data_IF_079154001228
#
_entry.id   IF_079154001228
#
_cell.length_a   1.000
_cell.length_b   1.000
_cell.length_c   1.000
_cell.angle_alpha   90.00
_cell.angle_beta   90.00
_cell.angle_gamma   90.00
#
_symmetry.space_group_name_H-M   'P 1'
#
loop_
_entity.id
_entity.type
_entity.pdbx_description
1 polymer ?
#
# COMPACT_ATOMS: atom_id res chain seq x y z
N UNK A 1 18.41 -14.66 4.96
CA UNK A 1 17.44 -14.55 4.25
C UNK A 1 16.69 -13.49 4.79
N UNK A 2 16.36 -12.14 3.83
CA UNK A 2 16.78 -11.32 4.32
C UNK A 2 15.21 -10.98 3.36
N UNK A 3 13.80 -10.91 4.00
CA UNK A 3 12.88 -10.00 3.62
C UNK A 3 12.87 -8.54 3.89
N UNK A 4 13.60 -7.97 3.20
CA UNK A 4 13.69 -6.77 3.81
C UNK A 4 12.41 -6.07 2.31
N UNK A 5 11.24 -6.12 2.72
CA UNK A 5 10.18 -6.30 2.15
C UNK A 5 10.31 -4.39 2.50
N UNK A 6 10.01 -3.60 1.36
CA UNK A 6 10.17 -2.24 1.41
C UNK A 6 8.94 -1.45 1.42
N UNK A 7 8.48 -1.59 2.82
CA UNK A 7 7.38 -1.06 2.95
C UNK A 7 6.89 0.42 2.83
N UNK A 8 8.13 0.89 3.36
CA UNK A 8 8.16 2.70 2.99
C UNK A 8 8.33 2.75 1.42
N UNK A 9 8.86 1.79 0.19
CA UNK A 9 8.20 2.23 -1.08
C UNK A 9 6.58 1.75 -1.44
N UNK A 10 6.38 0.92 -0.98
CA UNK A 10 4.97 0.76 -1.29
C UNK A 10 3.62 1.91 -0.56
N UNK A 11 4.21 2.43 0.77
CA UNK A 11 3.59 3.62 1.02
C UNK A 11 3.81 4.79 -0.13
N UNK A 12 5.21 5.17 -0.16
CA UNK A 12 5.72 5.64 -1.25
C UNK A 12 5.15 5.92 -2.85
N UNK A 13 4.61 4.42 -2.98
CA UNK A 13 3.90 4.12 -4.33
C UNK A 13 2.75 4.19 -4.26
N UNK A 14 1.80 4.73 -2.97
CA UNK A 14 0.28 4.88 -2.72
C UNK A 14 0.35 6.27 -2.77
N UNK A 15 1.24 7.16 -2.12
CA UNK A 15 1.12 8.64 -1.88
C UNK A 15 1.09 9.18 -3.77
N UNK A 16 2.30 8.56 -4.39
CA UNK A 16 2.69 8.85 -5.42
C UNK A 16 1.13 8.86 -6.81
N UNK A 17 0.47 8.01 -6.34
CA UNK A 17 -0.75 7.23 -7.20
C UNK A 17 -1.49 7.97 -7.15
N UNK A 18 -2.16 8.87 -5.52
CA UNK A 18 -3.13 9.23 -5.22
C UNK A 18 -2.76 10.96 -5.68
N UNK A 19 -1.50 11.22 -5.80
CA UNK A 19 -0.89 13.04 -6.09
C UNK A 19 -1.01 12.70 -7.90
N UNK A 20 -1.02 11.35 -8.08
CA UNK A 20 -1.04 11.25 -10.30
C UNK A 20 -2.83 11.36 -10.49
N UNK A 21 -3.98 10.96 -9.73
CA UNK A 21 -5.39 11.00 -9.51
C UNK A 21 -5.62 12.51 -9.24
N UNK A 22 -5.19 13.53 -8.29
CA UNK A 22 -5.48 14.48 -8.04
C UNK A 22 -4.87 15.81 -9.31
N UNK A 23 -3.90 15.43 -9.84
CA UNK A 23 -3.31 16.39 -10.94
C UNK A 23 -4.12 15.92 -11.95
N UNK A 24 -4.58 14.78 -12.17
CA UNK A 24 -5.61 14.33 -13.56
C UNK A 24 -6.81 14.95 -13.50
N UNK A 25 -7.50 14.75 -12.75
CA UNK A 25 -8.56 15.67 -12.29
C UNK A 25 -8.74 16.69 -12.58
N UNK A 26 -7.78 17.20 -11.93
CA UNK A 26 -7.44 19.22 -12.22
C UNK A 26 -7.32 19.38 -13.18
N UNK A 27 -6.23 18.59 -14.54
CA UNK A 27 -6.28 18.80 -15.65
C UNK A 27 -7.63 18.21 -16.40
N UNK A 28 -8.27 17.31 -16.41
CA UNK A 28 -9.38 16.93 -16.71
C UNK A 28 -10.73 17.96 -16.19
N UNK A 29 -10.47 18.48 -15.08
CA UNK A 29 -11.49 19.82 -15.39
C UNK A 29 -11.38 21.56 -15.84
N UNK A 30 -10.00 21.22 -16.24
CA UNK A 30 -8.96 23.38 -16.89
C UNK A 30 -9.41 22.49 -17.87
N UNK A 31 -9.79 21.46 -18.59
CA UNK A 31 -9.87 20.97 -20.07
C UNK A 31 -11.58 21.22 -20.37
N UNK A 32 -12.14 21.12 -19.16
CA UNK A 32 -14.13 21.38 -19.24
C UNK A 32 -14.25 22.87 -19.37
N UNK A 33 -13.49 23.56 -18.15
CA UNK A 33 -13.50 24.76 -18.26
C UNK A 33 -13.29 25.50 -19.61
N UNK A 34 -12.54 25.12 -20.10
CA UNK A 34 -12.00 25.57 -21.81
C UNK A 34 -13.02 24.87 -22.79
N UNK A 35 -13.39 23.96 -22.78
CA UNK A 35 -14.53 23.53 -23.43
C UNK A 35 -15.34 23.99 -23.45
N UNK A 36 -16.26 24.52 -22.50
CA UNK A 36 -17.22 25.22 -22.20
C UNK A 36 -17.20 26.51 -23.12
N UNK A 37 -16.04 27.34 -23.35
CA UNK A 37 -15.93 28.73 -24.40
C UNK A 37 -15.76 28.56 -25.24
N UNK A 38 -15.19 27.75 -25.67
CA UNK A 38 -14.61 27.28 -27.40
C UNK A 38 -14.82 26.35 -27.76
N UNK A 39 -15.22 24.97 -27.52
CA UNK A 39 -15.82 23.96 -28.84
C UNK A 39 -17.31 23.12 -28.38
N UNK A 40 -18.03 23.38 -28.97
CA UNK A 40 -19.35 22.84 -28.94
C UNK A 40 -19.43 20.94 -29.18
N UNK A 41 -18.52 20.78 -28.27
CA UNK A 41 -18.47 18.80 -28.77
C UNK A 41 -18.62 18.04 -27.50
N UNK A 42 -20.40 18.09 -27.16
CA UNK A 42 -21.21 17.07 -25.89
C UNK A 42 -20.15 16.17 -26.01
N UNK A 43 -19.90 15.24 -26.74
CA UNK A 43 -19.05 14.00 -27.20
C UNK A 43 -17.76 14.25 -26.34
N UNK A 44 -16.69 15.23 -26.69
CA UNK A 44 -15.72 15.39 -25.71
C UNK A 44 -16.22 15.35 -24.44
N UNK A 45 -17.13 16.61 -23.98
CA UNK A 45 -17.31 16.10 -22.38
C UNK A 45 -17.36 15.09 -21.96
N UNK A 46 -18.28 14.22 -22.77
CA UNK A 46 -18.57 13.16 -22.10
C UNK A 46 -17.63 12.01 -22.15
N UNK A 47 -16.25 12.69 -23.17
CA UNK A 47 -15.27 11.26 -22.81
C UNK A 47 -14.92 11.26 -22.15
N UNK A 48 -14.41 12.79 -21.55
CA UNK A 48 -13.70 13.02 -20.82
C UNK A 48 -14.36 12.56 -19.01
N UNK A 49 -15.95 13.24 -19.21
CA UNK A 49 -16.48 12.48 -17.69
C UNK A 49 -16.37 11.15 -17.71
N UNK A 50 -15.94 10.29 -18.35
CA UNK A 50 -16.65 8.31 -18.60
C UNK A 50 -14.49 8.18 -17.96
N UNK A 51 -13.73 8.95 -19.00
CA UNK A 51 -12.22 8.73 -18.49
C UNK A 51 -11.96 8.87 -16.96
N UNK A 52 -12.20 10.21 -16.67
CA UNK A 52 -12.00 10.63 -14.98
C UNK A 52 -13.13 9.75 -13.73
N UNK A 53 -14.25 8.86 -14.76
CA UNK A 53 -14.94 8.51 -13.69
C UNK A 53 -14.00 7.09 -13.40
N UNK A 54 -13.84 6.27 -15.05
CA UNK A 54 -12.89 4.96 -15.07
C UNK A 54 -11.58 5.35 -14.00
N UNK A 55 -10.88 6.16 -14.21
CA UNK A 55 -9.53 6.57 -13.73
C UNK A 55 -9.54 6.32 -12.49
N UNK A 56 -10.72 7.37 -11.47
CA UNK A 56 -10.46 7.24 -10.39
C UNK A 56 -11.46 5.98 -9.50
N UNK A 57 -12.22 5.35 -10.37
CA UNK A 57 -12.29 3.97 -10.22
C UNK A 57 -11.20 2.71 -10.23
N UNK A 58 -10.15 2.89 -10.94
CA UNK A 58 -9.12 2.20 -11.17
C UNK A 58 -8.14 2.74 -9.97
N UNK A 59 -7.56 3.81 -10.17
CA UNK A 59 -7.05 4.36 -9.01
C UNK A 59 -7.18 4.09 -7.52
N UNK A 60 -8.43 3.82 -7.03
CA UNK A 60 -8.83 3.55 -6.09
C UNK A 60 -8.71 2.28 -5.73
N UNK A 61 -8.74 1.36 -6.72
CA UNK A 61 -8.41 -0.31 -6.55
C UNK A 61 -7.15 -0.36 -6.22
N UNK A 62 -6.36 0.22 -6.99
CA UNK A 62 -4.72 0.12 -6.65
C UNK A 62 -4.18 0.53 -5.59
N UNK A 63 -5.16 1.71 -4.51
CA UNK A 63 -4.79 2.19 -3.05
C UNK A 63 -5.06 1.36 -2.57
N UNK A 64 -6.15 0.80 -2.52
CA UNK A 64 -6.75 -0.79 -1.94
C UNK A 64 -6.09 -2.05 -2.10
N UNK A 65 -5.11 -2.12 -3.29
CA UNK A 65 -4.54 -3.12 -3.34
C UNK A 65 -3.23 -3.60 -2.57
N UNK A 66 -2.48 -1.78 -2.50
CA UNK A 66 -1.61 -1.75 -1.94
C UNK A 66 -1.40 -1.38 -0.27
N UNK A 67 -2.90 -0.46 0.14
CA UNK A 67 -2.79 -0.82 1.47
C UNK A 67 -2.93 -2.68 1.77
N UNK A 68 -3.47 -3.01 1.72
CA UNK A 68 -3.95 -4.61 1.70
C UNK A 68 -2.41 -5.56 1.83
N UNK A 69 -1.26 -5.00 0.59
CA UNK A 69 -0.01 -5.20 0.60
C UNK A 69 0.41 -5.15 1.92
N UNK A 70 0.49 -3.67 1.89
CA UNK A 70 1.01 -3.34 3.06
C UNK A 70 0.72 -4.03 4.50
N UNK A 71 -0.64 -3.61 4.57
CA UNK A 71 -1.03 -4.34 6.16
C UNK A 71 -0.70 -6.05 6.24
N UNK A 72 -0.79 -6.83 5.27
CA UNK A 72 -0.11 -8.32 5.09
C UNK A 72 1.15 -8.74 5.20
N UNK A 73 1.86 -7.67 4.68
CA UNK A 73 3.94 -7.90 5.01
C UNK A 73 3.87 -6.99 6.27
N UNK A 74 3.13 -5.94 7.32
CA UNK A 74 3.60 -5.70 8.10
C UNK A 74 2.76 -6.90 9.33
N UNK A 75 1.94 -7.36 9.08
CA UNK A 75 1.48 -8.57 10.17
C UNK A 75 2.32 -9.60 9.82
N UNK A 76 3.18 -10.33 8.58
CA UNK A 76 4.24 -11.14 8.64
C UNK A 76 5.50 -10.68 9.52
N UNK A 77 5.63 -9.80 8.92
CA UNK A 77 6.71 -9.03 10.02
C UNK A 77 6.74 -9.31 11.69
N UNK A 78 5.43 -9.10 12.00
CA UNK A 78 5.05 -9.11 13.23
C UNK A 78 5.26 -11.36 13.70
N UNK A 79 4.52 -11.41 12.90
CA UNK A 79 4.24 -13.17 13.12
C UNK A 79 6.00 -13.06 13.15
N UNK A 80 6.73 -13.30 12.17
CA UNK A 80 7.83 -13.36 12.03
C UNK A 80 9.21 -12.87 13.65
N UNK A 81 9.18 -11.64 13.72
CA UNK A 81 9.52 -11.65 15.04
C UNK A 81 9.08 -12.19 16.78
N UNK A 82 7.57 -12.07 16.41
CA UNK A 82 7.31 -12.73 17.55
C UNK A 82 7.50 -14.60 17.58
N UNK A 83 7.74 -15.26 16.86
CA UNK A 83 8.20 -16.31 16.37
C UNK A 83 10.04 -16.29 17.06
N UNK A 84 10.26 -15.85 16.53
CA UNK A 84 12.10 -15.58 16.71
C UNK A 84 11.91 -15.58 18.18
N UNK A 85 11.27 -14.10 19.10
CA UNK A 85 11.09 -14.23 20.34
C UNK A 85 10.95 -15.49 20.92
N UNK A 86 10.18 -16.34 20.64
CA UNK A 86 9.70 -17.64 20.94
C UNK A 86 10.54 -18.85 20.90
N UNK A 87 10.75 -18.86 19.76
CA UNK A 87 12.26 -19.76 20.46
C UNK A 87 13.51 -19.53 20.55
N UNK A 88 14.05 -17.67 20.77
CA UNK A 88 14.42 -17.53 22.18
C UNK A 88 14.21 -17.90 23.01
N UNK A 89 13.00 -17.60 23.87
CA UNK A 89 12.73 -18.00 25.51
C UNK A 89 12.45 -19.31 25.12
N UNK A 90 12.10 -20.20 24.21
CA UNK A 90 12.04 -21.78 24.30
C UNK A 90 13.64 -22.52 24.85
N UNK A 91 14.20 -22.04 24.02
CA UNK A 91 15.37 -22.32 23.66
C UNK A 91 16.45 -21.97 25.49
N UNK A 92 15.86 -20.67 25.59
CA UNK A 92 16.50 -20.42 26.70
C UNK A 92 16.43 -21.51 28.10
N UNK A 93 15.01 -21.16 28.36
CA UNK A 93 14.28 -22.24 29.36
C UNK A 93 14.49 -23.75 28.87
N UNK A 94 15.16 -24.08 28.04
CA UNK A 94 15.79 -25.52 28.35
C UNK A 94 17.07 -25.51 28.63
N UNK A 95 17.92 -24.52 28.63
CA UNK A 95 19.44 -24.33 28.53
C UNK A 95 19.55 -24.03 30.80
N UNK A 96 18.25 -23.36 30.94
CA UNK A 96 18.30 -23.24 32.46
C UNK A 96 17.57 -24.47 33.18
N UNK A 97 17.01 -25.35 32.83
CA UNK A 97 16.78 -27.07 33.19
C UNK A 97 18.13 -27.89 32.76
N UNK A 98 18.88 -27.92 31.84
CA UNK A 98 20.03 -28.51 31.62
C UNK A 98 21.22 -27.98 32.91
N UNK A 99 21.08 -26.56 32.71
CA UNK A 99 22.03 -26.29 33.72
C UNK A 99 21.76 -26.59 35.37
N UNK A 100 20.64 -26.45 35.38
CA UNK A 100 20.51 -26.90 36.88
C UNK A 100 20.09 -28.48 37.64
N UNK A 101 20.71 -29.42 36.80
CA UNK A 101 20.57 -31.27 37.34
C UNK A 101 22.05 -30.99 37.40
N UNK A 102 23.15 -30.39 37.71
CA UNK A 102 24.21 -30.97 38.09
C UNK A 102 24.31 -30.23 39.46
N UNK A 103 23.67 -30.67 40.65
CA UNK A 103 24.47 -30.59 41.70
C UNK A 103 23.74 -31.47 42.52
N UNK A 104 23.95 -32.26 42.98
CA UNK A 104 24.25 -33.42 44.28
C UNK A 104 25.18 -34.19 44.57
#
# INVERSE_FOLDING_TARGET
>A
MDFRVDIEGLDSLKNNLTRSSENLEQALNAMRDISSESLGYRTLDQACADFRETWRTGLKKVEECTGKLTEGLDSARKDYVELEKQIEEGFAGMEVELGGGAGK
#
